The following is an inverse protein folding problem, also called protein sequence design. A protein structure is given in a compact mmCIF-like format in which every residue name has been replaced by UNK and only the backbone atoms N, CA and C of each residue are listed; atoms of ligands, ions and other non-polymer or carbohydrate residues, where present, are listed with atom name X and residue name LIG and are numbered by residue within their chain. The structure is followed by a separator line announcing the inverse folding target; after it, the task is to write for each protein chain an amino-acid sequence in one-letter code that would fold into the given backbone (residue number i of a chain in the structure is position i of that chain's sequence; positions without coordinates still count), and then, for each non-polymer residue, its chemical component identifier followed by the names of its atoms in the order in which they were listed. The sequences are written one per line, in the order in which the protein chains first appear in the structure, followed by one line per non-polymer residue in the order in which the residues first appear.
data_IF_908301731099
#
_entry.id   IF_908301731099
#
_cell.length_a   1.000
_cell.length_b   1.000
_cell.length_c   1.000
_cell.angle_alpha   90.00
_cell.angle_beta   90.00
_cell.angle_gamma   90.00
#
_symmetry.space_group_name_H-M   'P 1'
#
loop_
_entity.id
_entity.type
_entity.pdbx_description
1 polymer ?
#
# COMPACT_ATOMS: atom_id res chain seq x y z
N UNK A 1 1.56 -28.91 5.07
CA UNK A 1 0.80 -28.65 6.42
C UNK A 1 0.19 -30.41 7.29
N UNK A 2 -1.22 -30.81 6.42
CA UNK A 2 -1.71 -32.13 7.02
C UNK A 2 -1.01 -33.13 7.00
N UNK A 3 0.18 -33.21 5.65
CA UNK A 3 0.68 -34.83 5.55
C UNK A 3 2.38 -34.56 7.27
N UNK A 4 2.44 -33.52 6.78
CA UNK A 4 3.62 -33.21 8.21
C UNK A 4 2.74 -33.61 9.40
N UNK A 5 1.65 -33.15 9.67
CA UNK A 5 1.09 -33.22 10.99
C UNK A 5 0.69 -35.13 11.22
N UNK A 6 0.10 -35.69 10.53
CA UNK A 6 -0.04 -37.14 10.03
C UNK A 6 1.08 -38.07 10.40
N UNK A 7 2.47 -37.83 10.30
CA UNK A 7 3.93 -38.19 10.49
C UNK A 7 4.71 -37.94 11.71
N UNK A 8 3.72 -36.71 12.87
CA UNK A 8 3.84 -36.32 14.07
C UNK A 8 5.32 -35.04 13.80
N UNK A 9 5.30 -34.44 12.27
CA UNK A 9 6.30 -33.69 12.36
C UNK A 9 5.83 -32.26 12.89
N UNK A 10 6.54 -31.61 13.34
CA UNK A 10 6.45 -30.34 13.95
C UNK A 10 6.48 -29.21 12.95
N UNK A 11 5.62 -28.54 12.63
CA UNK A 11 5.69 -27.20 11.65
C UNK A 11 5.84 -26.03 12.16
N UNK A 12 6.66 -25.00 12.32
CA UNK A 12 6.65 -23.66 12.79
C UNK A 12 6.82 -22.58 11.79
N UNK A 13 6.73 -21.26 12.26
CA UNK A 13 7.07 -20.06 11.45
C UNK A 13 7.49 -18.95 12.46
N UNK A 14 8.00 -18.02 12.02
CA UNK A 14 8.03 -16.77 12.79
C UNK A 14 7.13 -15.69 12.13
N UNK A 15 5.92 -15.80 12.29
CA UNK A 15 5.22 -14.27 12.05
C UNK A 15 5.88 -13.10 12.60
N UNK A 16 5.77 -11.98 11.85
CA UNK A 16 5.99 -10.91 11.81
C UNK A 16 7.68 -10.50 11.78
N UNK A 17 8.46 -11.06 12.01
CA UNK A 17 9.75 -11.06 12.20
C UNK A 17 10.36 -10.49 11.31
N UNK A 18 10.70 -10.18 9.87
CA UNK A 18 11.01 -9.24 8.70
C UNK A 18 9.42 -7.93 8.71
N UNK A 19 8.52 -7.80 9.33
CA UNK A 19 7.61 -7.23 9.15
C UNK A 19 7.43 -5.89 8.91
N UNK A 20 8.56 -4.96 9.69
CA UNK A 20 9.03 -3.10 9.30
C UNK A 20 9.84 -3.42 8.24
N UNK A 21 10.81 -4.34 7.55
CA UNK A 21 11.67 -4.61 6.80
C UNK A 21 11.04 -4.37 5.70
N UNK A 22 10.42 -5.08 5.26
CA UNK A 22 9.12 -5.57 4.22
C UNK A 22 8.32 -4.55 4.40
N UNK A 23 7.81 -4.09 5.52
CA UNK A 23 6.63 -2.47 4.87
C UNK A 23 7.62 -1.08 4.37
N UNK A 24 8.75 -1.12 4.79
CA UNK A 24 9.68 -0.42 3.92
C UNK A 24 10.16 -0.63 3.16
N UNK A 25 10.30 -1.87 2.71
CA UNK A 25 10.87 -1.79 0.98
C UNK A 25 10.12 -1.53 0.08
N UNK A 26 8.34 -2.11 0.83
CA UNK A 26 7.27 -1.76 0.14
C UNK A 26 7.09 -0.28 -0.14
N UNK A 27 7.25 0.47 0.98
CA UNK A 27 7.04 2.24 0.30
C UNK A 27 8.01 2.52 -0.30
N UNK A 28 9.31 1.87 -0.27
CA UNK A 28 10.44 2.57 -0.88
C UNK A 28 9.91 1.77 -2.71
N UNK A 29 9.35 0.45 -3.02
CA UNK A 29 9.19 0.46 -4.16
C UNK A 29 7.94 1.10 -4.99
N UNK A 30 7.00 1.68 -3.84
CA UNK A 30 5.55 2.46 -4.30
C UNK A 30 6.50 3.92 -4.72
N UNK A 31 7.54 4.32 -4.11
CA UNK A 31 8.28 5.65 -4.56
C UNK A 31 8.82 5.28 -5.77
N UNK A 32 9.57 4.25 -5.35
CA UNK A 32 10.52 4.36 -7.35
C UNK A 32 9.85 4.12 -8.10
N UNK A 33 8.43 3.66 -7.83
CA UNK A 33 7.63 3.02 -9.21
C UNK A 33 7.02 4.63 -9.49
N UNK A 34 6.31 5.07 -8.84
CA UNK A 34 5.49 6.75 -8.51
C UNK A 34 6.34 8.00 -9.06
N UNK A 35 7.48 7.35 -8.89
CA UNK A 35 8.61 8.82 -9.13
C UNK A 35 9.51 8.84 -10.25
N UNK A 36 9.30 6.80 -11.29
CA UNK A 36 10.70 6.87 -11.84
C UNK A 36 11.70 6.80 -11.40
N UNK A 37 12.15 6.46 -10.43
CA UNK A 37 13.23 6.59 -10.10
C UNK A 37 14.63 5.43 -10.11
N UNK A 38 13.90 4.29 -10.72
CA UNK A 38 14.51 3.01 -10.91
C UNK A 38 14.63 3.31 -12.64
N UNK A 39 13.74 4.03 -13.36
CA UNK A 39 14.40 3.98 -14.93
C UNK A 39 15.48 5.45 -15.07
N UNK A 40 15.02 6.43 -14.33
CA UNK A 40 16.06 7.86 -14.07
C UNK A 40 17.29 7.41 -14.04
N UNK A 41 17.43 6.04 -12.81
CA UNK A 41 18.79 5.93 -12.81
C UNK A 41 19.51 4.95 -13.76
N UNK A 42 19.06 4.03 -14.53
CA UNK A 42 18.98 3.05 -15.44
C UNK A 42 19.70 3.88 -16.64
N UNK A 43 18.97 5.17 -16.55
CA UNK A 43 19.04 5.76 -17.90
C UNK A 43 20.47 6.46 -17.68
N UNK A 44 20.46 7.20 -16.83
CA UNK A 44 21.94 7.80 -16.15
C UNK A 44 23.12 7.08 -16.07
N UNK A 45 23.01 5.97 -15.98
CA UNK A 45 23.89 4.55 -16.44
C UNK A 45 24.23 4.08 -17.71
N UNK A 46 23.72 4.75 -18.10
CA UNK A 46 23.41 4.36 -19.90
C UNK A 46 24.30 6.04 -20.14
N UNK A 47 24.42 7.14 -19.57
CA UNK A 47 25.18 8.10 -19.87
C UNK A 47 23.50 9.06 -20.92
N UNK A 48 22.17 8.52 -20.34
CA UNK A 48 21.19 9.48 -20.83
C UNK A 48 20.58 9.93 -19.54
N UNK A 49 20.73 11.17 -20.15
CA UNK A 49 20.07 12.46 -19.12
C UNK A 49 18.37 12.26 -19.80
N UNK A 50 17.58 12.21 -19.07
CA UNK A 50 16.10 11.71 -18.65
C UNK A 50 15.59 12.97 -18.20
N UNK A 51 15.92 14.28 -18.52
CA UNK A 51 15.05 15.51 -17.83
C UNK A 51 13.80 15.79 -17.92
N UNK A 52 13.18 14.85 -18.72
CA UNK A 52 11.40 14.79 -19.15
C UNK A 52 10.89 14.09 -17.96
N UNK A 53 11.60 13.30 -17.36
CA UNK A 53 10.45 12.22 -16.66
C UNK A 53 10.41 12.89 -15.04
N UNK A 54 10.24 14.31 -15.11
CA UNK A 54 9.92 15.04 -13.78
C UNK A 54 8.47 15.98 -14.40
N UNK A 55 8.08 15.94 -15.34
CA UNK A 55 6.65 16.12 -16.29
C UNK A 55 5.87 15.24 -15.69
N UNK A 56 4.78 16.44 -15.35
CA UNK A 56 3.74 15.65 -14.64
C UNK A 56 2.59 14.57 -16.15
N UNK A 57 2.98 14.88 -17.03
CA UNK A 57 2.38 14.18 -18.52
C UNK A 57 3.12 12.82 -18.63
N UNK A 58 4.36 12.82 -17.96
CA UNK A 58 5.57 11.97 -18.29
C UNK A 58 5.40 10.89 -16.35
N UNK A 59 5.56 11.80 -15.38
CA UNK A 59 5.32 10.67 -14.52
C UNK A 59 4.32 10.42 -13.70
N UNK A 60 2.50 11.21 -13.85
CA UNK A 60 1.86 11.19 -13.33
C UNK A 60 1.65 11.89 -12.19
N UNK A 61 0.39 11.39 -11.29
CA UNK A 61 -0.01 12.08 -10.17
C UNK A 61 1.28 11.62 -9.01
N UNK A 62 1.05 12.43 -8.04
CA UNK A 62 1.81 12.57 -6.81
C UNK A 62 1.00 11.89 -5.69
N UNK A 63 1.92 10.64 -4.88
CA UNK A 63 1.28 9.93 -4.29
C UNK A 63 -0.10 10.55 -3.28
N UNK A 64 0.44 11.49 -3.06
CA UNK A 64 -0.72 12.04 -1.65
C UNK A 64 -1.96 12.21 -2.80
N UNK A 65 -2.25 12.34 -4.29
CA UNK A 65 -3.34 12.43 -5.08
C UNK A 65 -3.85 11.19 -5.34
N UNK A 66 -3.03 9.71 -4.93
CA UNK A 66 -3.38 8.51 -5.42
C UNK A 66 -4.11 7.77 -4.58
N UNK A 67 -4.92 6.65 -4.52
CA UNK A 67 -5.46 5.73 -4.03
C UNK A 67 -4.69 5.12 -3.89
N UNK A 68 -4.12 4.19 -2.74
CA UNK A 68 -3.16 3.00 -2.52
C UNK A 68 -4.45 1.88 -1.67
N UNK A 69 -4.65 1.10 -2.30
CA UNK A 69 -5.22 -0.18 -2.12
C UNK A 69 -4.12 -1.55 -1.42
N UNK A 70 -4.78 -1.48 -0.17
CA UNK A 70 -4.02 -2.65 0.38
C UNK A 70 -4.78 -3.91 0.62
N UNK A 71 -4.59 -5.58 0.33
CA UNK A 71 -4.92 -6.58 0.08
C UNK A 71 -4.44 -7.35 1.39
N UNK A 72 -5.18 -7.61 2.60
CA UNK A 72 -4.58 -8.08 3.36
C UNK A 72 -3.97 -6.93 4.58
N UNK A 73 -4.14 -7.19 5.69
CA UNK A 73 -4.20 -6.04 7.07
C UNK A 73 -3.56 -7.04 8.07
N UNK A 74 -2.67 -7.88 8.23
CA UNK A 74 -1.93 -8.37 8.80
C UNK A 74 -0.74 -7.53 9.67
N UNK A 75 0.46 -8.80 9.54
CA UNK A 75 1.80 -7.63 10.64
C UNK A 75 2.89 -6.75 9.49
N UNK A 76 2.41 -7.09 8.31
CA UNK A 76 3.11 -5.92 6.93
C UNK A 76 2.22 -4.99 6.98
N UNK A 77 0.78 -5.11 6.34
CA UNK A 77 -0.39 -4.17 5.92
C UNK A 77 -0.70 -3.80 6.99
N UNK A 78 -0.66 -3.62 7.95
CA UNK A 78 -1.01 -2.67 9.05
C UNK A 78 0.64 -1.33 8.97
N UNK A 79 1.47 -1.83 8.81
CA UNK A 79 2.51 -1.01 8.99
C UNK A 79 3.01 -0.11 7.88
N UNK A 80 2.66 -1.03 6.53
CA UNK A 80 2.44 -0.11 5.22
C UNK A 80 1.55 1.24 5.26
N UNK A 81 0.16 0.67 6.26
CA UNK A 81 -0.33 1.13 6.28
C UNK A 81 -0.23 2.87 6.94
N UNK A 82 0.40 2.39 8.34
CA UNK A 82 1.14 3.14 9.13
C UNK A 82 1.94 4.30 8.05
N UNK A 83 2.88 3.52 7.45
CA UNK A 83 4.09 4.14 7.09
C UNK A 83 3.13 5.16 5.92
N UNK A 84 2.46 5.24 5.10
CA UNK A 84 1.57 5.24 3.75
C UNK A 84 0.67 7.07 4.64
N UNK A 85 0.36 7.15 5.92
CA UNK A 85 -0.40 8.17 6.37
C UNK A 85 0.01 8.84 6.25
N UNK A 86 1.49 10.05 6.33
CA UNK A 86 2.02 10.97 6.25
C UNK A 86 2.20 11.19 4.91
N UNK A 87 2.05 10.58 3.88
CA UNK A 87 2.37 11.13 2.36
C UNK A 87 0.35 11.43 1.83
N UNK A 88 -0.20 11.34 2.75
CA UNK A 88 -1.96 12.35 2.54
C UNK A 88 -2.33 11.70 1.59
N UNK A 89 -2.23 10.16 0.89
CA UNK A 89 -3.12 9.62 -0.09
C UNK A 89 -3.97 8.46 0.90
N UNK A 90 -5.15 8.43 -0.16
CA UNK A 90 -6.48 7.79 0.27
C UNK A 90 -6.10 6.66 0.39
N UNK A 91 -6.25 5.33 1.38
CA UNK A 91 -5.86 4.23 1.97
C UNK A 91 -7.28 4.05 2.30
N UNK A 92 -7.40 2.47 1.17
CA UNK A 92 -8.20 1.53 1.30
C UNK A 92 -7.77 0.50 1.45
N UNK A 93 -8.81 -0.65 2.42
CA UNK A 93 -8.23 -2.11 3.41
C UNK A 93 -8.90 -3.11 2.93
N UNK A 94 -8.83 -3.93 1.95
CA UNK A 94 -9.20 -5.15 1.77
C UNK A 94 -8.68 -6.48 2.45
N UNK A 95 -9.21 -7.09 3.65
CA UNK A 95 -9.17 -8.13 4.19
C UNK A 95 -10.25 -8.49 5.21
N UNK A 96 -10.97 -9.46 5.15
CA UNK A 96 -12.09 -9.91 5.84
C UNK A 96 -11.90 -9.86 7.32
N UNK A 97 -11.09 -10.21 7.78
CA UNK A 97 -10.56 -10.52 9.44
C UNK A 97 -9.67 -9.14 9.53
N UNK A 98 -9.77 -8.05 8.84
CA UNK A 98 -9.26 -6.83 9.14
C UNK A 98 -9.91 -6.32 10.22
N UNK A 99 -9.15 -5.53 11.30
CA UNK A 99 -9.34 -4.60 12.57
C UNK A 99 -8.98 -3.54 12.71
N UNK A 100 -9.29 -2.56 11.92
CA UNK A 100 -8.57 -1.52 11.81
C UNK A 100 -8.39 -0.32 13.23
N UNK A 101 -7.44 0.19 13.67
CA UNK A 101 -7.21 0.77 14.84
C UNK A 101 -7.89 1.76 14.87
N UNK A 102 -8.28 2.36 16.07
CA UNK A 102 -8.58 3.86 16.05
C UNK A 102 -7.83 5.20 15.89
N UNK A 103 -6.43 4.98 15.22
CA UNK A 103 -5.04 5.36 14.94
C UNK A 103 -5.73 5.44 13.25
N UNK A 104 -6.13 4.13 12.57
CA UNK A 104 -6.49 4.26 11.43
C UNK A 104 -7.49 4.49 10.55
N UNK A 105 -8.82 4.55 11.50
CA UNK A 105 -9.78 5.38 11.36
C UNK A 105 -9.83 7.01 11.12
N UNK A 106 -8.86 7.70 12.42
CA UNK A 106 -8.84 9.07 12.73
C UNK A 106 -7.77 9.42 11.63
N UNK A 107 -6.76 8.51 10.64
CA UNK A 107 -6.44 8.80 9.54
C UNK A 107 -6.99 8.67 8.09
N UNK A 108 -8.80 8.43 8.27
CA UNK A 108 -9.19 8.04 7.25
C UNK A 108 -9.18 6.58 6.40
N UNK A 109 -8.67 5.86 6.88
CA UNK A 109 -8.30 4.44 6.46
C UNK A 109 -9.41 4.06 6.35
N UNK A 110 -9.98 3.48 5.19
CA UNK A 110 -11.03 2.45 4.59
C UNK A 110 -11.12 1.09 4.77
N UNK A 111 -12.37 0.27 4.87
CA UNK A 111 -12.45 -0.90 4.39
C UNK A 111 -13.77 -1.18 3.19
N UNK A 112 -12.32 -1.29 1.96
CA UNK A 112 -12.97 -1.61 0.38
C UNK A 112 -14.76 -2.02 0.68
N UNK A 113 -15.31 -2.45 1.47
CA UNK A 113 -16.58 -3.12 1.64
C UNK A 113 -17.78 -1.87 2.48
N UNK A 114 -16.90 -0.60 3.15
CA UNK A 114 -17.95 0.42 3.55
C UNK A 114 -17.65 1.30 2.20
N UNK A 115 -16.45 1.61 1.79
CA UNK A 115 -16.52 2.91 0.71
C UNK A 115 -16.92 2.57 -0.24
N UNK A 116 -17.62 1.53 -0.65
CA UNK A 116 -18.85 1.76 -2.01
C UNK A 116 -20.52 1.99 -1.59
N UNK A 117 -20.23 2.40 0.09
CA UNK A 117 -21.72 2.64 0.73
C UNK A 117 -21.66 4.13 0.93
N UNK A 118 -20.56 4.42 1.21
CA UNK A 118 -20.49 6.07 1.41
C UNK A 118 -20.09 6.78 -0.17
N UNK A 119 -20.01 6.35 -1.01
CA UNK A 119 -20.17 6.65 -2.16
C UNK A 119 -21.57 6.99 -2.96
N UNK A 120 -22.32 5.72 -2.45
CA UNK A 120 -23.58 5.83 -2.89
C UNK A 120 -24.22 6.79 -2.48
N UNK A 121 -24.24 7.12 -1.04
CA UNK A 121 -25.02 7.96 -0.45
C UNK A 121 -24.58 9.69 -0.67
N UNK A 122 -23.66 9.82 -1.24
CA UNK A 122 -23.18 11.02 -1.96
C UNK A 122 -23.72 11.26 -2.99
N UNK A 123 -24.31 10.59 -4.05
CA UNK A 123 -24.99 10.77 -4.86
C UNK A 123 -26.70 10.80 -5.06
N UNK A 124 -26.82 11.46 -3.83
CA UNK A 124 -28.98 11.81 -3.70
C UNK A 124 -29.08 13.45 -3.64
N UNK A 125 -30.03 14.46 -4.27
CA UNK A 125 -29.60 15.83 -3.87
C UNK A 125 -28.80 16.68 -4.47
N UNK A 126 -29.24 16.99 -5.45
CA UNK A 126 -29.43 18.56 -6.23
C UNK A 126 -30.30 18.23 -7.31
N UNK A 127 -31.24 19.41 -7.54
CA UNK A 127 -32.99 19.11 -7.82
C UNK A 127 -32.45 19.05 -9.36
#
# INVERSE_FOLDING_TARGET
MQAARRRGVQVVNAPGRNASAVAEFTIGMILAQTRLITLGHVALMRGQWRGDLYRADRTGEELCNQSVGLIGYGHIGSRVTKLLRPFGCRILVSDPYAQLDAADRAAGVAQHGQARRDAYQGVSRHP
#
